data_IF_963025065937
#
_entry.id   IF_963025065937
#
_cell.length_a   1.000
_cell.length_b   1.000
_cell.length_c   1.000
_cell.angle_alpha   90.00
_cell.angle_beta   90.00
_cell.angle_gamma   90.00
#
_symmetry.space_group_name_H-M   'P 1'
#
loop_
_entity.id
_entity.type
_entity.pdbx_description
1 polymer ?
#
# COMPACT_ATOMS: atom_id res chain seq x y z
N UNK A 1 8.97 15.96 -36.70
CA UNK A 1 8.80 16.84 -35.63
C UNK A 1 7.90 14.65 -34.82
N UNK A 2 6.53 14.77 -35.14
CA UNK A 2 5.84 13.62 -34.89
C UNK A 2 6.13 12.83 -35.04
N UNK A 3 6.73 11.69 -35.61
CA UNK A 3 7.89 10.57 -35.84
C UNK A 3 8.82 10.30 -34.66
N UNK A 4 9.26 11.26 -33.94
CA UNK A 4 10.60 11.66 -32.82
C UNK A 4 9.66 11.30 -31.63
N UNK A 5 8.78 12.11 -31.06
CA UNK A 5 8.16 12.20 -30.33
C UNK A 5 7.99 10.05 -29.77
N UNK A 6 7.05 9.41 -30.49
CA UNK A 6 6.67 8.62 -30.66
C UNK A 6 7.62 7.37 -30.24
N UNK A 7 8.92 7.65 -30.76
CA UNK A 7 10.37 7.06 -30.64
C UNK A 7 10.60 7.11 -29.35
N UNK A 8 10.68 8.65 -28.57
CA UNK A 8 10.93 8.66 -27.15
C UNK A 8 10.32 8.36 -26.04
N UNK A 9 8.74 8.45 -26.75
CA UNK A 9 8.02 7.47 -25.28
C UNK A 9 8.00 6.11 -25.48
N UNK A 10 8.13 5.45 -26.57
CA UNK A 10 8.74 3.88 -26.03
C UNK A 10 10.03 3.66 -25.52
N UNK A 11 11.05 4.14 -25.64
CA UNK A 11 12.06 3.91 -25.06
C UNK A 11 11.73 4.66 -23.79
N UNK A 12 11.62 5.50 -23.51
CA UNK A 12 11.39 5.64 -22.01
C UNK A 12 10.45 4.33 -21.40
N UNK A 13 9.47 4.12 -21.90
CA UNK A 13 8.17 2.93 -21.27
C UNK A 13 9.15 1.87 -21.42
N UNK A 14 10.27 1.38 -22.21
CA UNK A 14 11.32 0.19 -22.16
C UNK A 14 11.76 0.00 -21.33
N UNK A 15 12.89 1.21 -21.11
CA UNK A 15 13.41 1.47 -20.17
C UNK A 15 13.46 1.74 -18.81
N UNK A 16 12.10 1.69 -18.13
CA UNK A 16 11.30 1.93 -17.07
C UNK A 16 11.08 0.33 -16.86
N UNK A 17 10.50 -0.31 -17.80
CA UNK A 17 10.12 -1.76 -17.36
C UNK A 17 11.45 -2.81 -17.67
N UNK A 18 12.52 -2.72 -17.94
CA UNK A 18 13.91 -3.27 -17.98
C UNK A 18 14.51 -3.07 -16.60
N UNK A 19 14.49 -2.19 -15.81
CA UNK A 19 15.00 -2.00 -14.35
C UNK A 19 14.23 -2.74 -13.47
N UNK A 20 13.20 -2.91 -13.70
CA UNK A 20 12.33 -3.67 -13.10
C UNK A 20 12.14 -5.63 -13.02
N UNK A 21 13.31 -5.77 -14.39
CA UNK A 21 13.20 -7.22 -14.62
C UNK A 21 14.63 -7.97 -13.97
N UNK A 22 15.48 -7.26 -13.46
CA UNK A 22 16.83 -7.26 -12.76
C UNK A 22 17.04 -7.33 -11.29
N UNK A 23 15.73 -7.50 -11.04
CA UNK A 23 16.22 -7.62 -9.09
C UNK A 23 14.83 -8.72 -8.46
N UNK A 24 15.20 -9.87 -9.53
CA UNK A 24 14.65 -10.43 -8.51
C UNK A 24 15.32 -11.14 -7.58
N UNK A 25 15.08 -11.85 -6.13
CA UNK A 25 15.35 -12.28 -4.97
C UNK A 25 16.16 -11.50 -4.00
N UNK A 26 16.52 -10.30 -4.02
CA UNK A 26 16.75 -9.61 -2.15
C UNK A 26 17.05 -8.17 -2.32
N UNK A 27 16.27 -7.72 -3.39
CA UNK A 27 16.46 -6.10 -2.53
C UNK A 27 14.85 -5.96 -2.08
N UNK A 28 14.04 -6.86 -0.99
CA UNK A 28 13.41 -6.83 -0.19
C UNK A 28 11.95 -5.96 -0.41
N UNK A 29 11.48 -5.37 0.32
CA UNK A 29 10.30 -4.82 0.95
C UNK A 29 10.50 -3.27 0.18
N UNK A 30 11.04 -2.38 0.12
CA UNK A 30 11.48 -1.38 -0.26
C UNK A 30 11.33 -1.37 -2.31
N UNK A 31 11.24 -2.64 -2.79
CA UNK A 31 10.62 -2.47 -4.24
C UNK A 31 9.53 -2.75 -4.46
N UNK A 32 8.89 -3.73 -3.53
CA UNK A 32 7.45 -3.62 -3.76
C UNK A 32 6.47 -2.77 -3.10
N UNK A 33 6.96 -1.98 -2.11
CA UNK A 33 5.94 -0.47 -2.00
C UNK A 33 6.70 0.34 -2.89
N UNK A 34 7.48 0.45 -3.55
CA UNK A 34 7.74 1.80 -4.73
C UNK A 34 6.96 1.25 -5.45
N UNK A 35 6.71 0.14 -6.03
CA UNK A 35 6.01 -0.61 -7.29
C UNK A 35 4.96 -0.73 -7.08
N UNK A 36 4.04 -0.80 -6.16
CA UNK A 36 3.17 -0.50 -5.09
C UNK A 36 2.57 1.34 -5.39
N UNK A 37 3.31 2.28 -5.30
CA UNK A 37 3.07 3.07 -4.53
C UNK A 37 3.03 3.84 -6.15
N UNK A 38 3.92 3.69 -6.97
CA UNK A 38 4.08 3.78 -8.05
C UNK A 38 3.07 3.54 -9.23
N UNK A 39 2.33 2.58 -9.04
CA UNK A 39 1.24 1.58 -9.37
C UNK A 39 -0.35 2.56 -9.06
N UNK A 40 -0.25 2.92 -7.57
CA UNK A 40 -1.36 3.16 -7.27
C UNK A 40 -1.23 4.85 -7.99
N UNK A 41 -0.14 5.43 -7.97
CA UNK A 41 -0.11 6.77 -8.49
C UNK A 41 -0.55 6.66 -10.03
N UNK A 42 -0.62 5.93 -10.73
CA UNK A 42 -1.28 6.17 -12.39
C UNK A 42 -2.74 5.74 -11.94
N UNK A 43 -3.26 5.49 -10.94
CA UNK A 43 -4.80 5.50 -11.00
C UNK A 43 -5.43 6.87 -10.10
N UNK A 44 -5.07 6.93 -9.34
CA UNK A 44 -4.53 8.40 -8.28
C UNK A 44 -4.68 9.58 -9.54
N UNK A 45 -3.86 9.36 -10.64
CA UNK A 45 -4.20 10.40 -11.51
C UNK A 45 -5.59 10.82 -12.00
N UNK A 46 -6.24 9.44 -12.16
CA UNK A 46 -7.50 9.57 -12.82
C UNK A 46 -8.54 10.51 -11.70
N UNK A 47 -8.37 10.84 -10.72
CA UNK A 47 -8.96 11.04 -9.45
C UNK A 47 -8.19 12.51 -9.16
N UNK A 48 -7.21 12.96 -9.77
CA UNK A 48 -6.61 14.83 -9.41
C UNK A 48 -5.43 14.18 -8.21
N UNK A 49 -5.39 12.93 -7.84
CA UNK A 49 -4.20 12.73 -6.64
C UNK A 49 -3.07 12.23 -6.71
N UNK A 50 -2.41 12.89 -6.28
CA UNK A 50 -0.71 11.93 -5.63
C UNK A 50 -0.54 11.37 -4.46
N UNK A 51 -0.36 10.13 -4.80
CA UNK A 51 -0.09 9.61 -3.08
C UNK A 51 1.95 9.85 -2.96
N UNK A 52 2.09 10.31 -1.71
CA UNK A 52 3.39 10.83 -2.09
C UNK A 52 3.90 10.09 -0.11
N UNK A 53 4.66 8.97 -0.50
CA UNK A 53 5.91 8.60 0.60
C UNK A 53 5.67 10.01 1.85
N UNK A 54 5.54 9.25 3.01
CA UNK A 54 5.79 9.98 4.28
C UNK A 54 5.71 9.64 5.22
N UNK A 55 6.89 9.68 6.62
CA UNK A 55 6.96 8.82 7.21
C UNK A 55 6.00 9.54 8.28
N UNK A 56 5.90 11.12 8.39
CA UNK A 56 5.35 12.11 9.19
C UNK A 56 4.93 13.24 8.39
N UNK A 57 3.20 13.32 8.93
CA UNK A 57 3.12 14.44 7.94
C UNK A 57 1.89 15.34 9.17
N UNK A 58 1.89 17.04 8.84
CA UNK A 58 1.17 18.15 9.72
C UNK A 58 0.21 18.15 8.69
N UNK A 59 -0.98 18.33 9.12
CA UNK A 59 -2.80 18.48 8.43
C UNK A 59 -2.93 19.44 9.14
N UNK A 60 -3.67 20.83 9.03
CA UNK A 60 -4.38 21.50 9.74
C UNK A 60 -4.03 21.57 11.01
N UNK A 61 -2.57 21.50 11.45
CA UNK A 61 -1.75 21.49 12.84
C UNK A 61 -1.86 20.99 13.44
N UNK A 62 -2.35 19.25 13.21
CA UNK A 62 -2.08 17.88 13.84
C UNK A 62 -1.26 17.37 13.09
N UNK A 63 -0.03 16.80 14.10
CA UNK A 63 1.08 15.63 13.25
C UNK A 63 0.37 14.66 13.45
N UNK A 64 0.58 13.75 11.80
CA UNK A 64 0.23 12.14 12.16
C UNK A 64 1.45 11.13 12.38
N UNK A 65 1.81 10.43 12.28
CA UNK A 65 2.88 9.67 12.89
C UNK A 65 2.61 8.22 11.22
N UNK A 66 2.48 8.30 10.13
CA UNK A 66 2.38 6.92 9.20
C UNK A 66 3.17 6.12 9.66
N UNK A 67 4.18 6.09 9.59
CA UNK A 67 4.95 4.94 10.12
C UNK A 67 5.14 4.63 11.32
N UNK A 68 4.79 4.85 12.13
CA UNK A 68 4.81 4.11 13.51
C UNK A 68 3.30 3.90 13.35
N UNK A 69 2.10 4.26 12.78
CA UNK A 69 1.14 3.47 12.75
C UNK A 69 1.21 2.15 11.88
N UNK A 70 1.77 2.02 10.68
CA UNK A 70 2.24 1.26 9.74
C UNK A 70 3.34 -0.15 10.70
N UNK A 71 3.75 0.50 11.50
CA UNK A 71 4.87 -0.28 12.36
C UNK A 71 3.75 -0.85 13.41
N UNK A 72 2.93 -0.42 13.76
CA UNK A 72 1.79 -1.38 14.92
C UNK A 72 0.99 -1.86 14.14
N UNK A 73 0.71 -1.65 12.83
CA UNK A 73 -0.52 -2.56 12.33
C UNK A 73 0.37 -3.89 12.02
N UNK A 74 1.76 -3.68 11.22
CA UNK A 74 2.76 -4.84 11.32
C UNK A 74 2.92 -5.44 12.77
N UNK A 75 2.78 -4.87 13.61
CA UNK A 75 3.08 -5.97 14.80
C UNK A 75 1.90 -6.28 15.61
N UNK A 76 1.06 -6.67 14.65
CA UNK A 76 -0.15 -7.10 14.95
C UNK A 76 -0.22 -8.25 14.37
N UNK A 77 0.70 -8.68 13.52
CA UNK A 77 0.70 -10.46 12.64
C UNK A 77 1.02 -11.42 13.30
N UNK A 78 1.47 -10.61 14.57
CA UNK A 78 1.71 -11.91 15.26
C UNK A 78 0.95 -12.05 16.57
N UNK A 79 -0.10 -11.35 16.19
CA UNK A 79 -1.24 -11.55 17.17
C UNK A 79 -1.92 -13.12 17.47
N UNK A 80 -2.70 -13.96 18.33
CA UNK A 80 -3.19 -14.88 18.03
C UNK A 80 -4.54 -15.01 17.01
N UNK A 81 -4.95 -13.85 17.08
CA UNK A 81 -6.25 -13.75 16.40
C UNK A 81 -6.17 -13.61 14.56
N UNK A 82 -4.30 -13.56 14.33
CA UNK A 82 -4.21 -13.53 12.96
C UNK A 82 -3.04 -14.43 12.84
N UNK A 83 -2.06 -14.74 14.13
CA UNK A 83 -1.08 -15.87 13.49
C UNK A 83 -1.88 -17.09 13.38
N UNK A 84 -1.68 -18.33 12.85
CA UNK A 84 -1.69 -19.64 12.08
C UNK A 84 -3.25 -19.61 12.03
N UNK A 85 -4.10 -18.43 11.96
CA UNK A 85 -5.01 -18.66 11.67
C UNK A 85 -5.98 -18.56 9.86
N UNK A 86 -6.98 -19.04 9.81
CA UNK A 86 -7.75 -19.50 8.66
C UNK A 86 -7.98 -18.10 8.31
N UNK A 87 -7.91 -17.63 7.18
CA UNK A 87 -8.15 -16.17 6.61
C UNK A 87 -8.36 -16.48 4.85
N UNK A 88 -9.77 -16.24 4.78
CA UNK A 88 -10.33 -16.33 3.35
C UNK A 88 -9.55 -15.93 2.54
N UNK A 89 -9.30 -14.11 2.63
CA UNK A 89 -9.04 -13.57 1.64
C UNK A 89 -8.28 -12.46 2.05
N UNK A 90 -7.48 -11.28 1.58
CA UNK A 90 -7.03 -10.23 1.60
C UNK A 90 -7.70 -8.89 2.71
N UNK A 91 -9.09 -9.08 2.30
CA UNK A 91 -10.14 -8.05 3.33
C UNK A 91 -10.16 -8.81 4.29
N UNK A 92 -10.34 -10.07 4.45
CA UNK A 92 -10.64 -10.91 5.95
C UNK A 92 -9.23 -10.40 7.31
N UNK A 93 -7.79 -10.64 6.42
CA UNK A 93 -6.71 -10.17 6.76
C UNK A 93 -6.80 -8.58 7.47
N UNK A 94 -7.23 -7.55 6.50
CA UNK A 94 -7.41 -6.45 6.91
C UNK A 94 -8.28 -6.23 7.92
N UNK A 95 -9.22 -6.57 7.78
CA UNK A 95 -10.48 -6.91 8.94
C UNK A 95 -9.99 -7.40 10.50
N UNK A 96 -9.20 -8.46 10.47
CA UNK A 96 -8.40 -8.81 11.58
C UNK A 96 -7.49 -8.04 12.07
N UNK A 97 -6.68 -7.62 11.61
CA UNK A 97 -5.22 -6.40 11.23
C UNK A 97 -6.36 -5.03 12.06
N UNK A 98 -7.25 -4.38 11.46
CA UNK A 98 -7.73 -3.24 12.04
C UNK A 98 -8.10 -3.49 13.75
N UNK A 99 -9.17 -4.42 13.93
CA UNK A 99 -9.41 -4.83 14.92
C UNK A 99 -7.98 -5.13 16.44
N UNK A 100 -6.94 -5.79 15.63
CA UNK A 100 -5.83 -5.96 15.89
C UNK A 100 -5.49 -4.86 16.71
N UNK A 101 -5.52 -4.21 15.41
CA UNK A 101 -4.51 -2.55 15.62
C UNK A 101 -5.17 -1.61 16.76
N UNK A 102 -6.97 -1.78 17.02
CA UNK A 102 -7.62 -1.04 17.32
C UNK A 102 -7.53 -1.42 18.85
N UNK A 103 -7.18 -2.83 18.87
CA UNK A 103 -6.90 -2.89 20.37
C UNK A 103 -6.06 -2.54 20.79
N UNK A 104 -4.82 -2.66 20.13
CA UNK A 104 -3.32 -1.97 20.82
C UNK A 104 -3.26 -0.61 20.89
N UNK A 105 -3.93 0.12 20.05
CA UNK A 105 -3.75 1.40 20.21
C UNK A 105 -4.86 2.39 19.58
N UNK A 106 -6.02 2.30 20.61
CA UNK A 106 -7.49 2.71 20.75
C UNK A 106 -7.14 4.10 20.77
N UNK A 107 -6.47 4.43 21.20
CA UNK A 107 -6.46 6.16 20.71
C UNK A 107 -6.09 7.06 19.70
N UNK A 108 -5.07 5.98 18.75
CA UNK A 108 -4.57 6.74 17.22
C UNK A 108 -5.02 5.58 16.19
N UNK A 109 -5.58 4.60 16.25
CA UNK A 109 -6.42 4.16 15.51
C UNK A 109 -7.12 4.79 14.63
N UNK A 110 -8.33 5.52 15.54
CA UNK A 110 -9.06 5.78 14.62
C UNK A 110 -8.85 7.45 13.93
N UNK A 111 -7.44 7.68 13.59
CA UNK A 111 -6.68 8.52 12.69
C UNK A 111 -6.70 8.61 11.52
N UNK A 112 -6.40 6.94 11.20
CA UNK A 112 -5.79 6.08 10.01
C UNK A 112 -6.77 5.32 9.27
N UNK A 113 -6.42 5.37 8.23
CA UNK A 113 -7.14 4.52 7.25
C UNK A 113 -5.84 3.46 6.03
N UNK A 114 -5.95 2.46 6.50
CA UNK A 114 -4.96 1.49 5.47
C UNK A 114 -5.59 0.44 5.07
N UNK A 115 -4.98 0.32 3.34
CA UNK A 115 -5.03 -0.90 2.53
C UNK A 115 -3.80 -1.98 2.64
N UNK A 116 -4.51 -3.46 2.73
CA UNK A 116 -3.38 -4.89 2.61
C UNK A 116 -3.89 -5.08 0.98
N UNK A 117 -1.81 -5.15 0.06
CA UNK A 117 -2.46 -5.87 -0.65
C UNK A 117 -1.56 -6.84 -1.00
N UNK A 118 -1.48 -7.85 -1.25
CA UNK A 118 -1.07 -9.18 -1.76
C UNK A 118 -0.73 -8.85 -3.25
N UNK A 119 1.09 -9.05 -3.00
CA UNK A 119 2.13 -9.04 -4.60
C UNK A 119 1.57 -10.37 -5.25
N UNK A 120 0.59 -9.44 -6.22
CA UNK A 120 0.16 -10.59 -7.30
C UNK A 120 1.16 -11.43 -8.07
N UNK A 121 1.05 -12.28 -8.89
CA UNK A 121 1.62 -12.76 -9.87
C UNK A 121 2.03 -12.39 -11.04
N UNK A 122 2.90 -12.42 -11.95
CA UNK A 122 2.88 -11.84 -13.24
C UNK A 122 2.97 -10.01 -13.50
N UNK A 123 2.94 -9.64 -14.91
CA UNK A 123 3.30 -8.57 -15.44
C UNK A 123 2.71 -7.11 -14.98
N UNK A 124 1.26 -7.54 -14.34
CA UNK A 124 0.66 -6.59 -13.93
C UNK A 124 0.14 -6.88 -12.37
N UNK A 125 1.37 -7.70 -11.70
CA UNK A 125 1.08 -7.74 -9.98
C UNK A 125 0.25 -6.84 -9.06
N UNK A 126 0.59 -5.83 -9.26
CA UNK A 126 0.04 -4.67 -8.59
C UNK A 126 -0.95 -4.25 -8.99
N UNK A 127 -1.66 -4.04 -10.35
CA UNK A 127 -2.50 -3.17 -10.65
C UNK A 127 -3.98 -3.91 -10.71
N UNK A 128 -4.32 -4.45 -10.06
CA UNK A 128 -5.75 -4.94 -9.21
C UNK A 128 -5.58 -4.77 -7.84
N UNK A 129 -4.84 -5.21 -7.50
CA UNK A 129 -4.39 -4.52 -5.89
C UNK A 129 -4.54 -2.77 -5.70
N UNK A 130 -3.56 -2.07 -6.46
CA UNK A 130 -3.56 -0.76 -6.59
C UNK A 130 -4.96 -0.05 -6.87
N UNK A 131 -5.39 -0.52 -8.04
CA UNK A 131 -6.96 -0.09 -8.14
C UNK A 131 -7.66 -0.04 -6.93
N UNK A 132 -8.00 -1.30 -6.46
CA UNK A 132 -8.80 -1.47 -4.95
C UNK A 132 -8.60 -0.19 -4.09
N UNK A 133 -6.86 -0.73 -3.81
CA UNK A 133 -6.32 0.61 -2.68
C UNK A 133 -6.65 2.43 -3.32
N UNK A 134 -6.64 2.31 -4.45
CA UNK A 134 -6.48 3.91 -4.85
C UNK A 134 -8.59 4.22 -4.21
N UNK A 135 -9.34 3.40 -4.46
CA UNK A 135 -10.77 3.23 -4.06
C UNK A 135 -11.21 3.84 -2.47
N UNK A 136 -10.09 3.34 -1.68
CA UNK A 136 -10.07 3.82 -0.40
C UNK A 136 -9.30 4.58 -0.18
N UNK A 137 -8.16 5.06 -0.40
CA UNK A 137 -7.11 5.82 -0.17
C UNK A 137 -7.44 7.00 -0.75
N UNK A 138 -8.23 7.27 -2.16
CA UNK A 138 -8.64 8.40 -2.20
C UNK A 138 -9.62 9.65 -1.39
N UNK A 139 -10.46 9.25 -0.52
CA UNK A 139 -11.13 9.53 0.29
C UNK A 139 -10.08 9.84 1.38
N UNK A 140 -9.04 9.66 1.79
CA UNK A 140 -8.10 9.70 2.91
C UNK A 140 -7.65 11.36 3.12
N UNK A 141 -7.14 11.94 3.73
CA UNK A 141 -7.01 13.15 4.34
C UNK A 141 -5.70 14.09 3.37
N UNK A 142 -6.18 15.11 2.49
CA UNK A 142 -4.77 15.22 2.09
C UNK A 142 -4.60 16.52 2.63
N UNK A 143 -3.07 16.89 2.43
CA UNK A 143 -2.24 17.73 2.67
C UNK A 143 -2.46 19.24 2.57
N UNK A 144 -3.46 19.66 1.32
CA UNK A 144 -4.30 20.72 0.74
C UNK A 144 -5.08 20.36 0.48
N UNK A 145 -6.55 20.48 1.10
CA UNK A 145 -8.34 19.97 0.38
C UNK A 145 -8.28 21.02 -0.90
N UNK A 146 -7.87 22.05 -0.91
CA UNK A 146 -8.56 23.03 -2.38
C UNK A 146 -7.39 23.21 -3.16
N UNK A 147 -6.07 22.16 -3.26
CA UNK A 147 -5.19 22.22 -4.41
C UNK A 147 -5.93 21.38 -5.74
N UNK A 148 -5.52 21.88 -6.89
CA UNK A 148 -6.42 20.98 -7.89
C UNK A 148 -5.66 19.62 -7.68
N UNK A 149 -4.41 19.34 -7.79
CA UNK A 149 -4.05 17.79 -7.48
C UNK A 149 -3.62 17.80 -6.40
N UNK A 150 -4.85 16.89 -5.44
CA UNK A 150 -4.98 16.87 -4.11
C UNK A 150 -3.35 15.73 -3.73
N UNK A 151 -2.32 16.33 -2.92
CA UNK A 151 -1.39 15.34 -2.59
C UNK A 151 -1.91 14.66 -1.16
N UNK A 152 -2.31 13.69 -1.38
CA UNK A 152 -2.14 12.31 -0.49
C UNK A 152 -1.17 11.71 0.39
N UNK A 153 -0.66 12.24 1.17
CA UNK A 153 0.33 11.53 2.43
C UNK A 153 0.18 9.92 2.60
N UNK A 154 0.84 8.99 2.57
CA UNK A 154 0.91 7.73 2.48
C UNK A 154 2.50 6.91 3.31
N UNK A 155 2.37 5.89 4.18
CA UNK A 155 3.16 5.49 4.51
C UNK A 155 3.47 3.95 3.78
N UNK A 156 4.09 3.43 3.24
CA UNK A 156 3.73 1.52 2.58
C UNK A 156 4.64 0.93 3.59
N UNK A 157 4.59 -0.30 4.19
CA UNK A 157 5.37 -1.04 4.56
C UNK A 157 5.20 -2.28 4.20
N UNK A 158 6.30 -3.08 4.53
CA UNK A 158 6.18 -4.50 4.07
C UNK A 158 5.85 -5.60 5.72
N UNK A 159 4.88 -6.28 5.21
CA UNK A 159 4.78 -7.20 6.44
C UNK A 159 4.19 -8.63 5.85
N UNK A 160 4.75 -10.01 6.70
CA UNK A 160 4.62 -11.16 6.78
C UNK A 160 3.76 -11.65 7.36
N UNK A 161 2.66 -12.18 7.09
CA UNK A 161 1.77 -13.43 7.87
C UNK A 161 1.99 -14.49 7.62
N UNK A 162 1.90 -15.19 8.94
CA UNK A 162 2.15 -16.81 8.68
C UNK A 162 0.58 -17.32 9.29
N UNK A 163 -0.29 -17.54 8.17
CA UNK A 163 -1.63 -17.41 7.91
C UNK A 163 -1.90 -18.95 6.91
N UNK A 164 -2.99 -19.22 6.70
CA UNK A 164 -3.63 -20.47 6.05
C UNK A 164 -4.69 -19.39 5.38
N UNK A 165 -4.04 -19.21 3.69
CA UNK A 165 -5.37 -18.35 3.11
C UNK A 165 -5.77 -19.53 2.08
N UNK A 166 -7.30 -19.12 1.63
CA UNK A 166 -8.24 -20.13 0.44
C UNK A 166 -7.06 -20.85 -0.54
N UNK A 167 -7.24 -22.15 -0.53
CA UNK A 167 -6.15 -22.79 -1.22
C UNK A 167 -5.05 -23.21 -0.70
N UNK A 168 -5.12 -22.91 0.24
CA UNK A 168 -3.65 -23.31 1.27
C UNK A 168 -3.97 -24.65 1.96
N UNK A 169 -3.13 -25.74 2.09
CA UNK A 169 -3.25 -26.85 2.78
C UNK A 169 -3.00 -27.06 4.06
N UNK A 170 -1.93 -25.73 4.34
CA UNK A 170 -1.76 -25.47 5.62
C UNK A 170 -1.36 -23.71 5.75
N UNK A 171 -1.04 -23.70 6.77
CA UNK A 171 -0.56 -21.97 7.61
C UNK A 171 0.89 -21.67 6.93
N UNK A 172 1.09 -20.70 6.47
CA UNK A 172 2.28 -20.82 5.79
C UNK A 172 3.05 -18.96 5.72
N UNK A 173 3.82 -18.68 5.58
CA UNK A 173 4.42 -17.11 5.09
C UNK A 173 3.51 -16.77 3.87
N UNK A 174 2.87 -15.60 3.65
CA UNK A 174 2.49 -14.85 2.87
C UNK A 174 2.84 -13.58 3.11
N UNK A 175 3.23 -12.73 2.22
CA UNK A 175 3.81 -11.28 1.96
C UNK A 175 2.54 -10.53 1.49
N UNK A 176 2.69 -9.72 2.05
CA UNK A 176 1.49 -8.56 1.70
C UNK A 176 2.31 -6.92 1.84
N UNK A 177 1.75 -5.43 1.19
CA UNK A 177 2.23 -4.44 1.26
C UNK A 177 0.95 -3.97 2.66
N UNK A 178 1.04 -2.84 3.37
CA UNK A 178 0.40 -2.24 4.25
C UNK A 178 0.51 -1.03 3.54
N UNK A 179 -0.53 -0.31 3.46
CA UNK A 179 -0.38 1.22 3.04
C UNK A 179 -1.35 2.07 4.10
N UNK A 180 -0.82 2.97 4.44
CA UNK A 180 -1.91 3.56 5.71
C UNK A 180 -1.21 5.26 4.93
N UNK A 181 -2.95 5.76 5.84
CA UNK A 181 -2.85 7.26 5.17
C UNK A 181 -3.77 7.56 6.69
N UNK A 182 -3.64 9.30 6.40
CA UNK A 182 -4.54 10.24 7.28
C UNK A 182 -5.96 9.64 6.92
N UNK A 183 -6.79 9.33 8.07
CA UNK A 183 -8.53 9.68 7.81
C UNK A 183 -9.12 10.33 7.47
N UNK A 184 -9.92 11.15 6.32
CA UNK A 184 -10.66 12.54 6.50
C UNK A 184 -11.44 12.46 7.65
#
# INVERSE_FOLDING_TARGET
IMKMAKKLLAVVLTGVMAVSMLTGCALGDKVAEKKLLDTLNVYGKADSIEYKSKDTVTISGTKYELKDAASKIKSCVSDSTIKDQDVADVDALKTKLAAAYTAKDATNSPNYVFVVCEEGKGKNAWSAAAKTANETLKTAKPIDATATTKVVPVYADTITAHIKMTGDTAAKDHNFVVIVAVKA
#
